data_IF_243405020700
#
_entry.id   IF_243405020700
#
_cell.length_a   1.000
_cell.length_b   1.000
_cell.length_c   1.000
_cell.angle_alpha   90.00
_cell.angle_beta   90.00
_cell.angle_gamma   90.00
#
_symmetry.space_group_name_H-M   'P 1'
#
loop_
_entity.id
_entity.type
_entity.pdbx_description
1 polymer ?
#
# COMPACT_ATOMS: atom_id res chain seq x y z
N UNK A 1 -8.51 40.41 -23.91
CA UNK A 1 -9.13 39.19 -23.10
C UNK A 1 -8.98 37.49 -23.63
N UNK A 2 -8.82 37.17 -25.07
CA UNK A 2 -8.58 36.07 -25.56
C UNK A 2 -7.26 35.31 -25.04
N UNK A 3 -5.91 36.46 -25.12
CA UNK A 3 -4.64 36.57 -25.39
C UNK A 3 -4.09 35.69 -24.04
N UNK A 4 -4.50 35.65 -22.73
CA UNK A 4 -4.19 35.81 -21.62
C UNK A 4 -4.30 33.97 -21.20
N UNK A 5 -5.34 33.83 -21.51
CA UNK A 5 -6.25 32.30 -21.58
C UNK A 5 -5.22 30.84 -22.08
N UNK A 6 -4.93 31.31 -23.85
CA UNK A 6 -3.84 30.79 -23.89
C UNK A 6 -2.19 30.35 -23.38
N UNK A 7 -1.95 31.67 -23.25
CA UNK A 7 -0.45 31.74 -23.11
C UNK A 7 -0.86 31.14 -21.11
N UNK A 8 -1.41 30.69 -20.33
CA UNK A 8 -1.79 30.24 -18.77
C UNK A 8 -1.84 28.55 -19.24
N UNK A 9 -2.68 28.12 -20.14
CA UNK A 9 -2.35 27.03 -20.62
C UNK A 9 -1.27 26.22 -21.59
N UNK A 10 -0.70 27.09 -22.06
CA UNK A 10 0.84 26.62 -22.61
C UNK A 10 1.47 26.36 -21.49
N UNK A 11 1.90 27.48 -20.77
CA UNK A 11 2.64 27.38 -19.29
C UNK A 11 2.48 26.24 -18.29
N UNK A 12 1.54 25.91 -17.97
CA UNK A 12 0.46 24.30 -17.43
C UNK A 12 1.17 23.37 -18.52
N UNK A 13 0.91 23.80 -18.96
CA UNK A 13 1.41 22.17 -20.00
C UNK A 13 3.30 21.77 -20.23
N UNK A 14 3.68 22.75 -20.29
CA UNK A 14 5.22 22.58 -19.59
C UNK A 14 5.76 22.29 -18.31
N UNK A 15 4.92 22.82 -17.27
CA UNK A 15 5.02 22.89 -16.00
C UNK A 15 4.48 21.26 -15.54
N UNK A 16 4.24 20.34 -16.02
CA UNK A 16 3.17 18.99 -16.10
C UNK A 16 4.54 18.15 -17.05
N UNK A 17 4.87 19.05 -17.59
CA UNK A 17 6.17 17.93 -18.68
C UNK A 17 7.36 17.99 -18.13
N UNK A 18 8.10 18.92 -17.41
CA UNK A 18 9.05 19.27 -16.84
C UNK A 18 9.00 18.33 -15.40
N UNK A 19 8.13 18.10 -14.39
CA UNK A 19 7.75 17.42 -13.23
C UNK A 19 7.68 16.25 -13.75
N UNK A 20 7.16 15.58 -14.56
CA UNK A 20 7.40 14.27 -14.95
C UNK A 20 8.81 14.22 -15.42
N UNK A 21 9.19 14.54 -16.43
CA UNK A 21 11.05 14.58 -16.61
C UNK A 21 11.89 14.45 -15.34
N UNK A 22 11.94 15.66 -14.65
CA UNK A 22 12.49 15.32 -13.41
C UNK A 22 12.68 14.40 -12.54
N UNK A 23 11.21 13.72 -12.02
CA UNK A 23 11.30 12.88 -11.11
C UNK A 23 11.22 11.72 -12.22
N UNK A 24 11.35 11.01 -13.54
CA UNK A 24 11.66 10.30 -13.90
C UNK A 24 13.36 9.97 -14.04
N UNK A 25 13.88 11.03 -14.49
CA UNK A 25 15.57 11.11 -14.59
C UNK A 25 15.78 10.57 -13.16
N UNK A 26 15.72 11.25 -12.38
CA UNK A 26 15.87 11.53 -10.80
C UNK A 26 16.05 9.80 -10.09
N UNK A 27 14.63 9.44 -10.57
CA UNK A 27 14.68 7.82 -10.49
C UNK A 27 15.24 6.67 -10.53
N UNK A 28 15.88 6.86 -12.67
CA UNK A 28 16.50 6.43 -13.09
C UNK A 28 18.26 6.60 -13.07
N UNK A 29 18.46 7.59 -12.23
CA UNK A 29 19.83 8.12 -11.36
C UNK A 29 20.33 9.12 -12.31
N UNK A 30 19.99 9.77 -13.24
CA UNK A 30 20.58 10.87 -14.08
C UNK A 30 20.35 12.02 -13.37
N UNK A 31 20.69 12.06 -12.29
CA UNK A 31 21.45 13.37 -11.27
C UNK A 31 22.08 14.39 -12.31
N UNK A 32 22.53 13.91 -13.43
CA UNK A 32 23.47 15.62 -14.73
C UNK A 32 22.55 16.08 -15.05
N UNK A 33 21.10 15.32 -15.52
CA UNK A 33 20.38 15.86 -15.97
C UNK A 33 19.48 16.72 -15.36
N UNK A 34 19.22 16.48 -13.98
CA UNK A 34 18.36 16.69 -13.03
C UNK A 34 19.19 18.27 -13.09
N UNK A 35 20.36 18.22 -12.50
CA UNK A 35 21.31 19.62 -12.00
C UNK A 35 21.00 20.73 -13.21
N UNK A 36 21.64 20.28 -14.68
CA UNK A 36 21.77 20.79 -16.37
C UNK A 36 20.88 21.59 -16.60
N UNK A 37 19.33 20.96 -16.35
CA UNK A 37 18.42 21.34 -16.91
C UNK A 37 17.54 22.33 -15.40
N UNK A 38 17.76 22.40 -14.45
CA UNK A 38 17.39 23.35 -13.39
C UNK A 38 18.31 24.15 -13.51
N UNK A 39 19.82 24.31 -13.48
CA UNK A 39 20.88 25.65 -13.80
C UNK A 39 20.66 25.81 -15.01
N UNK A 40 20.01 25.89 -16.39
CA UNK A 40 19.52 26.03 -17.79
C UNK A 40 18.27 27.07 -17.25
N UNK A 41 17.68 26.34 -16.96
CA UNK A 41 16.16 27.54 -16.10
C UNK A 41 16.72 28.96 -15.87
N UNK A 42 17.24 28.22 -14.89
CA UNK A 42 18.25 29.33 -13.41
C UNK A 42 18.37 30.78 -14.66
N UNK A 43 19.49 29.85 -15.29
CA UNK A 43 20.22 31.48 -15.92
C UNK A 43 19.25 32.01 -17.05
N UNK A 44 18.36 31.45 -17.13
CA UNK A 44 17.05 32.28 -18.09
C UNK A 44 15.91 32.76 -16.96
N UNK A 45 16.08 33.05 -15.85
CA UNK A 45 15.23 33.55 -15.06
C UNK A 45 13.63 32.89 -15.14
N UNK A 46 13.53 31.42 -15.34
CA UNK A 46 12.51 30.71 -15.66
C UNK A 46 12.31 29.77 -14.44
N UNK A 47 13.12 29.49 -13.64
CA UNK A 47 13.12 28.64 -12.85
C UNK A 47 12.06 28.38 -11.33
N UNK A 48 11.62 27.38 -11.68
CA UNK A 48 10.26 27.20 -10.57
C UNK A 48 10.97 26.60 -9.08
N UNK A 49 9.92 26.42 -8.25
CA UNK A 49 10.22 25.47 -6.94
C UNK A 49 10.65 23.78 -7.04
N UNK A 50 10.21 23.76 -8.28
CA UNK A 50 10.20 22.14 -8.62
C UNK A 50 11.71 22.09 -9.11
N UNK A 51 12.38 22.97 -10.16
CA UNK A 51 13.59 23.26 -10.33
C UNK A 51 14.77 22.97 -9.50
N UNK A 52 14.32 24.16 -8.41
CA UNK A 52 14.83 23.92 -7.57
C UNK A 52 14.82 22.52 -6.21
N UNK A 53 14.06 21.98 -6.23
CA UNK A 53 13.84 20.87 -5.62
C UNK A 53 14.47 19.80 -6.06
N UNK A 54 14.54 19.64 -7.53
CA UNK A 54 15.38 18.17 -8.02
C UNK A 54 17.08 18.85 -8.11
N UNK A 55 17.20 20.14 -8.32
CA UNK A 55 18.64 20.58 -8.31
C UNK A 55 18.80 19.99 -7.33
N UNK A 56 18.02 20.61 -5.70
CA UNK A 56 18.95 20.35 -4.53
C UNK A 56 19.12 18.58 -4.54
N UNK A 57 17.91 17.73 -4.86
CA UNK A 57 17.75 16.31 -4.84
C UNK A 57 19.28 15.62 -5.47
N UNK A 58 19.40 15.90 -6.40
CA UNK A 58 20.26 15.55 -7.12
C UNK A 58 22.03 15.84 -6.66
N UNK A 59 22.20 17.33 -6.01
CA UNK A 59 23.69 17.77 -5.33
C UNK A 59 23.86 16.72 -4.50
N UNK A 60 22.59 17.32 -3.60
CA UNK A 60 22.46 16.38 -2.62
C UNK A 60 23.18 14.69 -2.26
N UNK A 61 23.02 13.83 -3.62
CA UNK A 61 23.45 12.74 -4.03
C UNK A 61 24.76 12.29 -4.64
N UNK A 62 24.95 13.69 -4.88
CA UNK A 62 26.12 14.00 -5.69
C UNK A 62 27.60 14.56 -4.35
N UNK A 63 26.94 14.61 -3.27
CA UNK A 63 27.43 15.20 -1.80
C UNK A 63 27.71 16.49 -2.11
N UNK A 64 27.54 17.29 -2.99
CA UNK A 64 27.30 18.60 -2.71
C UNK A 64 26.25 19.31 -2.16
N UNK A 65 26.56 18.91 -0.57
CA UNK A 65 25.41 19.27 0.72
C UNK A 65 24.98 20.66 0.83
N UNK A 66 26.24 21.53 0.60
CA UNK A 66 25.96 23.26 0.71
C UNK A 66 25.26 23.55 -0.48
N UNK A 67 25.36 23.54 -1.44
CA UNK A 67 24.63 23.84 -3.23
C UNK A 67 23.29 23.27 -2.67
N UNK A 68 23.01 22.45 -2.30
CA UNK A 68 21.76 21.48 -2.09
C UNK A 68 20.68 22.20 -1.03
N UNK A 69 21.27 22.35 0.04
CA UNK A 69 20.62 23.16 0.98
C UNK A 69 20.17 24.54 0.99
N UNK A 70 20.78 24.87 -0.14
CA UNK A 70 20.53 26.30 -0.56
C UNK A 70 19.45 26.59 -1.70
N UNK A 71 19.75 25.24 -2.99
CA UNK A 71 18.33 25.38 -3.34
C UNK A 71 17.31 24.29 -2.72
N UNK A 72 17.37 23.35 -1.37
CA UNK A 72 15.90 23.13 -1.22
C UNK A 72 15.31 24.75 -0.48
N UNK A 73 16.26 25.56 0.58
CA UNK A 73 15.59 26.30 0.74
C UNK A 73 14.89 27.16 -0.15
N UNK A 74 15.64 27.49 -1.29
CA UNK A 74 15.20 28.30 -2.60
C UNK A 74 13.77 27.30 -2.99
N UNK A 75 13.54 26.81 -3.20
CA UNK A 75 12.52 25.42 -3.53
C UNK A 75 10.71 25.85 -2.26
N UNK A 76 11.42 26.18 -1.21
CA UNK A 76 10.61 26.29 0.14
C UNK A 76 10.48 27.52 -0.29
N UNK A 77 11.20 28.17 -0.59
CA UNK A 77 10.38 29.91 -0.37
C UNK A 77 9.58 30.16 -1.55
N UNK A 78 9.97 29.48 -2.75
CA UNK A 78 9.18 29.44 -3.98
C UNK A 78 7.46 28.74 -3.99
N UNK A 79 7.86 27.94 -2.64
CA UNK A 79 6.24 27.22 -2.02
C UNK A 79 5.81 26.14 -2.76
N UNK A 80 6.95 25.24 -2.89
CA UNK A 80 7.34 23.69 -3.35
C UNK A 80 5.80 23.32 -2.38
N UNK A 81 5.43 22.10 -3.49
CA UNK A 81 3.81 22.00 -3.02
C UNK A 81 3.87 20.14 -2.54
N UNK A 82 4.98 19.28 -2.90
CA UNK A 82 5.36 18.61 -2.21
C UNK A 82 6.08 18.35 -1.03
N UNK A 83 5.27 18.78 -0.13
CA UNK A 83 5.97 18.54 1.23
C UNK A 83 6.09 17.74 2.24
N UNK A 84 5.91 16.69 1.93
CA UNK A 84 6.03 15.65 2.03
C UNK A 84 7.62 15.15 1.46
N UNK A 85 7.62 15.02 0.18
CA UNK A 85 8.90 14.79 -0.41
C UNK A 85 10.23 15.64 -0.03
N UNK A 86 9.13 17.43 0.35
CA UNK A 86 10.45 18.51 1.02
C UNK A 86 10.85 17.52 2.26
N UNK A 87 10.27 17.46 3.23
CA UNK A 87 10.66 17.16 4.79
C UNK A 87 11.80 15.83 4.31
N UNK A 88 11.56 15.09 3.73
CA UNK A 88 11.70 13.64 3.55
C UNK A 88 13.32 13.58 3.31
N UNK A 89 13.51 14.74 2.20
CA UNK A 89 14.71 15.00 1.74
C UNK A 89 15.74 15.94 2.44
N UNK A 90 14.94 16.98 3.13
CA UNK A 90 16.01 17.46 4.18
C UNK A 90 16.20 16.48 5.20
N UNK A 91 15.32 15.77 5.69
CA UNK A 91 15.85 14.65 6.51
C UNK A 91 17.18 13.99 5.85
N UNK A 92 17.15 13.54 4.79
CA UNK A 92 18.38 13.20 4.10
C UNK A 92 19.25 13.84 4.18
N UNK A 93 19.32 14.80 3.62
CA UNK A 93 20.27 15.99 3.71
C UNK A 93 20.55 16.32 5.14
N UNK A 94 19.95 16.45 6.11
CA UNK A 94 20.55 16.51 7.74
C UNK A 94 21.68 15.64 8.08
N UNK A 95 20.97 14.12 7.57
CA UNK A 95 21.83 12.95 7.77
C UNK A 95 23.20 12.98 6.98
N UNK A 96 23.03 13.11 6.34
CA UNK A 96 23.88 13.55 5.16
C UNK A 96 25.28 14.39 6.05
N UNK A 97 24.28 15.44 6.46
CA UNK A 97 25.57 16.23 7.16
C UNK A 97 26.17 16.10 8.40
N UNK A 98 25.86 14.91 8.66
CA UNK A 98 25.74 14.63 10.23
C UNK A 98 24.81 14.83 11.26
N UNK A 99 24.00 16.06 11.26
CA UNK A 99 23.05 16.70 12.20
C UNK A 99 22.04 15.32 12.24
N UNK A 100 22.20 14.34 12.96
CA UNK A 100 21.03 13.68 13.54
C UNK A 100 19.60 14.12 14.25
N UNK A 101 19.81 14.73 15.22
CA UNK A 101 19.07 15.56 15.91
C UNK A 101 17.99 16.43 14.61
N UNK A 102 18.66 17.21 14.11
CA UNK A 102 17.93 17.61 12.75
C UNK A 102 17.00 16.56 11.75
N UNK A 103 17.63 15.92 11.48
CA UNK A 103 17.22 14.71 10.83
C UNK A 103 15.77 14.44 11.51
N UNK A 104 15.94 13.59 12.65
CA UNK A 104 15.01 13.24 13.01
C UNK A 104 13.27 14.43 13.60
N UNK A 105 13.55 15.72 13.72
CA UNK A 105 12.56 16.87 13.33
C UNK A 105 12.21 17.00 12.26
N UNK A 106 12.68 16.76 10.84
CA UNK A 106 12.01 16.38 9.36
C UNK A 106 11.12 15.23 9.36
N UNK A 107 11.63 14.21 10.27
CA UNK A 107 10.89 12.71 9.97
C UNK A 107 9.73 13.34 10.64
N UNK A 108 9.80 14.38 12.04
CA UNK A 108 8.20 14.18 13.00
C UNK A 108 7.38 15.54 11.87
N UNK A 109 8.21 15.97 11.43
CA UNK A 109 7.55 17.35 10.22
C UNK A 109 6.70 16.43 9.27
N UNK A 110 7.34 15.01 8.92
CA UNK A 110 6.28 14.37 7.77
C UNK A 110 5.22 13.94 8.58
N UNK A 111 4.86 13.84 9.98
CA UNK A 111 4.21 12.94 10.76
C UNK A 111 2.82 14.03 10.92
N UNK A 112 3.54 15.08 11.02
CA UNK A 112 2.61 16.12 11.47
C UNK A 112 1.92 16.47 10.20
N UNK A 113 1.47 16.12 8.81
CA UNK A 113 1.22 16.66 7.63
C UNK A 113 -0.20 15.83 7.78
N UNK A 114 -1.32 16.36 7.62
CA UNK A 114 -2.66 15.78 7.81
C UNK A 114 -2.65 14.76 6.37
N UNK A 115 -1.99 14.88 5.32
CA UNK A 115 -2.09 14.04 3.95
C UNK A 115 -0.53 14.06 3.75
N UNK A 116 -0.08 13.22 3.24
CA UNK A 116 1.64 13.34 2.59
C UNK A 116 1.02 11.59 1.69
N UNK A 117 2.13 11.91 0.19
CA UNK A 117 2.70 10.62 0.15
C UNK A 117 3.55 9.77 0.27
N UNK A 118 3.74 8.37 0.63
CA UNK A 118 4.03 7.55 1.27
C UNK A 118 5.32 7.20 0.14
N UNK A 119 6.97 7.19 0.90
CA UNK A 119 8.24 7.01 0.49
C UNK A 119 8.67 5.79 1.52
N UNK A 120 9.24 4.95 1.19
CA UNK A 120 9.81 3.71 2.28
C UNK A 120 11.02 4.41 2.99
N UNK A 121 11.37 4.68 4.18
CA UNK A 121 12.33 5.10 4.60
C UNK A 121 13.47 4.17 4.89
N UNK A 122 13.74 4.17 3.82
CA UNK A 122 14.74 2.93 3.33
C UNK A 122 15.82 3.60 2.67
N UNK A 123 16.10 5.09 2.34
CA UNK A 123 17.60 5.35 1.65
C UNK A 123 18.27 4.88 2.67
N UNK A 124 19.82 4.95 1.53
CA UNK A 124 20.75 4.43 1.61
C UNK A 124 21.52 6.05 2.56
N UNK A 125 21.11 6.74 2.20
CA UNK A 125 21.61 8.50 3.03
C UNK A 125 20.73 8.13 4.82
N UNK A 126 20.50 7.36 4.82
CA UNK A 126 19.45 6.83 6.37
C UNK A 126 20.42 5.85 7.20
N UNK A 127 21.42 5.63 6.55
CA UNK A 127 22.33 4.07 6.94
C UNK A 127 22.79 4.55 8.13
N UNK A 128 23.81 5.81 8.31
CA UNK A 128 24.27 6.43 9.59
C UNK A 128 23.21 6.59 10.72
N UNK A 129 22.38 6.29 10.54
CA UNK A 129 21.19 6.52 11.77
C UNK A 129 20.08 5.30 11.94
N UNK A 130 20.08 4.17 11.41
CA UNK A 130 19.49 3.26 10.50
C UNK A 130 18.87 2.71 11.87
N UNK A 131 20.16 2.41 12.83
CA UNK A 131 19.77 1.60 14.08
C UNK A 131 19.42 2.25 15.97
N UNK A 132 19.36 3.94 15.34
CA UNK A 132 19.04 4.74 16.33
C UNK A 132 17.61 4.22 16.83
N UNK A 133 17.12 4.43 18.04
CA UNK A 133 15.81 3.99 18.50
C UNK A 133 14.72 5.19 17.99
N UNK A 134 15.64 6.38 18.27
CA UNK A 134 14.38 7.66 17.48
C UNK A 134 14.19 7.43 16.17
N UNK A 135 15.02 6.92 15.14
CA UNK A 135 14.84 6.69 14.04
C UNK A 135 13.80 5.76 13.40
N UNK A 136 14.66 4.47 14.56
CA UNK A 136 13.27 3.68 13.90
C UNK A 136 11.95 3.45 14.60
N UNK A 137 12.12 4.26 15.73
CA UNK A 137 10.47 4.26 16.02
C UNK A 137 9.95 5.54 15.04
N UNK A 138 10.26 6.99 14.50
CA UNK A 138 9.44 7.33 13.52
C UNK A 138 9.44 6.75 12.15
N UNK A 139 10.40 6.19 11.65
CA UNK A 139 9.81 4.91 10.74
C UNK A 139 8.93 4.18 10.78
N UNK A 140 8.64 3.68 11.83
CA UNK A 140 7.47 2.66 12.41
C UNK A 140 6.39 4.23 12.43
N UNK A 141 6.22 4.67 13.04
CA UNK A 141 5.00 5.57 12.91
C UNK A 141 4.28 5.95 11.80
N UNK A 142 6.04 6.23 11.05
CA UNK A 142 5.30 6.78 9.46
C UNK A 142 4.35 5.80 8.72
N UNK A 143 5.21 4.54 8.75
CA UNK A 143 4.70 3.34 8.15
C UNK A 143 3.08 3.11 8.73
N UNK A 144 2.33 3.21 9.73
CA UNK A 144 1.71 2.63 10.82
C UNK A 144 0.76 3.65 9.99
N UNK A 145 0.86 5.09 9.54
CA UNK A 145 0.22 6.18 9.48
C UNK A 145 -0.08 5.83 7.54
N UNK A 146 0.49 5.10 7.03
CA UNK A 146 0.55 4.67 5.56
C UNK A 146 -0.78 3.50 5.59
N UNK A 147 0.13 2.41 6.32
CA UNK A 147 -0.55 0.93 5.96
C UNK A 147 -1.50 1.03 7.29
N UNK A 148 -2.68 1.42 7.62
CA UNK A 148 -3.47 1.26 8.69
C UNK A 148 -4.10 0.43 9.03
N UNK A 149 -4.01 -0.88 8.07
CA UNK A 149 -4.54 -2.12 8.40
C UNK A 149 -3.86 -3.17 8.77
N UNK A 150 -2.63 -2.32 8.58
CA UNK A 150 -1.19 -3.11 9.81
C UNK A 150 -1.62 -3.33 11.04
N UNK A 151 -2.13 -2.07 11.79
CA UNK A 151 -2.30 -1.70 13.27
C UNK A 151 -3.38 -1.68 14.23
N UNK A 152 -4.85 -1.98 12.86
CA UNK A 152 -6.05 -2.34 13.12
C UNK A 152 -6.13 -4.23 13.15
N UNK A 153 -6.24 -5.20 13.95
CA UNK A 153 -6.58 -6.23 14.24
C UNK A 153 -7.61 -6.52 13.50
N UNK A 154 -8.71 -5.58 13.76
CA UNK A 154 -10.02 -5.66 12.43
C UNK A 154 -10.05 -6.16 11.09
N UNK A 155 -8.78 -5.88 10.32
CA UNK A 155 -8.37 -6.45 9.43
C UNK A 155 -7.73 -7.81 8.90
N UNK A 156 -6.94 -7.60 9.81
CA UNK A 156 -6.15 -9.39 10.06
C UNK A 156 -6.78 -10.71 10.28
N UNK A 157 -8.34 -10.93 10.62
CA UNK A 157 -9.20 -11.98 11.37
C UNK A 157 -8.58 -12.91 10.49
N UNK A 158 -8.87 -13.01 9.32
CA UNK A 158 -8.06 -13.99 8.37
C UNK A 158 -6.74 -14.12 8.00
N UNK A 159 -5.87 -13.73 7.95
CA UNK A 159 -4.51 -13.33 8.03
C UNK A 159 -3.85 -14.92 8.19
N UNK A 160 -3.93 -16.12 9.14
CA UNK A 160 -4.02 -17.25 9.06
C UNK A 160 -3.83 -17.98 8.08
N UNK A 161 -4.38 -17.59 7.07
CA UNK A 161 -5.04 -18.27 5.67
C UNK A 161 -4.19 -17.89 4.64
N UNK A 162 -3.59 -16.25 4.64
CA UNK A 162 -2.23 -16.43 3.66
C UNK A 162 -1.02 -17.65 3.62
N UNK A 163 -0.82 -17.70 2.07
CA UNK A 163 0.24 -19.03 1.81
C UNK A 163 -0.46 -19.23 0.21
N UNK A 164 0.43 -20.29 0.09
CA UNK A 164 0.18 -21.40 -1.33
C UNK A 164 0.04 -22.20 -0.71
N UNK A 165 -1.08 -23.22 -1.04
CA UNK A 165 -2.17 -24.25 -0.85
C UNK A 165 -2.38 -25.35 -1.63
N UNK A 166 -2.58 -26.67 -0.99
CA UNK A 166 -3.43 -27.66 -2.10
C UNK A 166 -4.35 -27.84 -1.23
N UNK A 167 -5.92 -27.77 -2.15
CA UNK A 167 -6.89 -27.99 -1.41
C UNK A 167 -7.31 -29.50 -1.55
N UNK A 168 -7.79 -30.08 -0.57
CA UNK A 168 -8.07 -31.27 -0.43
C UNK A 168 -9.25 -31.51 -0.27
N UNK A 169 -10.36 -32.41 -0.83
CA UNK A 169 -11.54 -32.52 -0.01
C UNK A 169 -12.11 -34.27 -0.19
N UNK A 170 -12.35 -34.92 0.44
CA UNK A 170 -12.57 -36.28 1.25
C UNK A 170 -11.61 -36.85 0.96
N UNK A 171 -10.53 -36.39 1.05
CA UNK A 171 -8.67 -37.30 0.78
C UNK A 171 -8.32 -36.73 -0.37
N UNK A 172 -8.75 -36.17 -1.01
CA UNK A 172 -8.29 -36.15 -2.74
C UNK A 172 -8.19 -34.61 -3.10
N UNK A 173 -6.68 -34.00 -3.60
CA UNK A 173 -6.35 -32.88 -4.07
C UNK A 173 -7.63 -32.56 -5.22
N UNK A 174 -8.34 -31.36 -4.83
CA UNK A 174 -9.17 -30.71 -5.80
C UNK A 174 -8.55 -29.56 -6.43
N UNK A 175 -7.43 -28.57 -5.86
CA UNK A 175 -7.53 -27.56 -6.29
C UNK A 175 -6.28 -26.68 -6.03
N UNK A 176 -5.62 -26.18 -6.38
CA UNK A 176 -4.78 -25.45 -5.59
C UNK A 176 -4.84 -23.87 -5.58
N UNK A 177 -5.23 -23.43 -4.43
CA UNK A 177 -5.13 -21.43 -3.66
C UNK A 177 -4.00 -20.93 -3.32
N UNK A 178 -4.24 -19.99 -4.19
CA UNK A 178 -3.25 -18.88 -3.58
C UNK A 178 -3.77 -17.38 -2.61
N UNK A 179 -2.87 -17.38 -1.50
CA UNK A 179 -3.87 -16.15 -0.57
C UNK A 179 -2.59 -15.16 -0.45
N UNK A 180 -2.62 -13.77 -0.91
CA UNK A 180 -1.81 -12.70 -1.03
C UNK A 180 -2.72 -11.77 -0.12
N UNK A 181 -2.23 -10.96 0.05
CA UNK A 181 -2.97 -9.58 1.08
C UNK A 181 -2.11 -8.18 0.08
N UNK A 182 -2.84 -7.76 -0.75
CA UNK A 182 -2.58 -6.34 -1.70
C UNK A 182 -2.62 -5.51 -1.06
N UNK A 183 -3.24 -4.30 -1.54
CA UNK A 183 -3.80 -2.91 -1.21
C UNK A 183 -3.54 -2.72 0.05
N UNK A 184 -2.12 -2.18 0.36
CA UNK A 184 -1.54 -1.60 1.41
C UNK A 184 -1.83 -2.83 2.87
N UNK A 185 -1.82 -3.86 2.50
CA UNK A 185 -2.46 -4.65 3.38
C UNK A 185 -4.02 -4.56 4.18
N UNK A 186 -5.10 -3.63 3.20
CA UNK A 186 -6.19 -3.96 3.79
C UNK A 186 -7.44 -4.96 3.25
N UNK A 187 -6.95 -5.59 2.20
CA UNK A 187 -7.38 -6.87 1.72
C UNK A 187 -6.67 -8.10 1.63
N UNK A 188 -7.33 -9.25 1.88
CA UNK A 188 -6.59 -10.85 1.17
C UNK A 188 -7.43 -11.16 -0.38
N UNK A 189 -6.55 -11.52 -1.07
CA UNK A 189 -6.86 -11.82 -2.40
C UNK A 189 -6.42 -13.06 -3.01
N UNK A 190 -7.38 -14.06 -3.16
CA UNK A 190 -7.58 -15.73 -3.51
C UNK A 190 -7.43 -15.38 -4.62
N UNK A 191 -6.81 -16.24 -5.26
CA UNK A 191 -6.70 -16.93 -7.40
C UNK A 191 -6.69 -18.46 -6.11
N UNK A 192 -7.90 -18.89 -6.55
CA UNK A 192 -8.45 -20.37 -6.36
C UNK A 192 -8.59 -21.20 -8.03
N UNK A 193 -7.84 -22.42 -7.87
CA UNK A 193 -7.95 -22.98 -10.02
C UNK A 193 -8.17 -24.49 -9.06
N UNK A 194 -8.97 -25.37 -9.73
CA UNK A 194 -9.34 -26.56 -10.06
C UNK A 194 -8.66 -27.35 -10.44
N UNK A 195 -8.37 -28.87 -10.49
CA UNK A 195 -7.49 -29.50 -11.54
C UNK A 195 -8.10 -29.74 -13.18
N UNK A 196 -9.24 -29.17 -13.12
CA UNK A 196 -10.10 -28.83 -14.29
C UNK A 196 -10.72 -27.36 -14.79
N UNK A 197 -10.96 -26.57 -15.56
CA UNK A 197 -11.26 -25.36 -15.98
C UNK A 197 -11.67 -24.92 -14.81
N UNK A 198 -12.29 -25.06 -14.00
CA UNK A 198 -13.00 -24.32 -13.03
C UNK A 198 -11.88 -23.31 -12.60
N UNK A 199 -11.65 -21.86 -11.88
CA UNK A 199 -11.46 -20.93 -11.63
C UNK A 199 -12.24 -20.31 -10.74
N UNK A 200 -11.73 -19.82 -9.45
CA UNK A 200 -12.45 -18.56 -8.48
C UNK A 200 -11.26 -17.55 -8.48
N UNK A 201 -12.26 -16.56 -7.55
CA UNK A 201 -11.20 -15.65 -6.68
C UNK A 201 -11.97 -15.21 -5.73
N UNK A 202 -11.39 -14.53 -4.22
CA UNK A 202 -11.82 -14.22 -3.47
C UNK A 202 -11.25 -12.92 -3.11
N UNK A 203 -12.07 -11.97 -2.45
CA UNK A 203 -11.51 -10.39 -2.43
C UNK A 203 -11.89 -10.48 -0.84
N UNK A 204 -11.19 -10.15 0.10
CA UNK A 204 -11.85 -10.43 1.80
C UNK A 204 -11.13 -9.62 2.26
N UNK A 205 -12.33 -8.46 2.96
CA UNK A 205 -11.82 -7.27 3.34
C UNK A 205 -12.81 -6.74 4.73
N UNK A 206 -11.99 -6.19 5.96
CA UNK A 206 -13.02 -5.54 6.95
C UNK A 206 -13.75 -4.51 6.33
N UNK A 207 -15.30 -4.63 6.24
CA UNK A 207 -16.41 -3.63 5.74
C UNK A 207 -16.74 -2.46 6.94
N UNK A 208 -16.14 -1.24 7.00
CA UNK A 208 -16.32 -0.44 8.01
C UNK A 208 -17.76 -0.08 8.18
N UNK A 209 -18.07 -0.24 7.06
CA UNK A 209 -19.89 0.38 6.92
C UNK A 209 -20.55 -0.52 7.69
N UNK A 210 -20.11 -1.88 7.56
CA UNK A 210 -21.20 -3.15 8.31
C UNK A 210 -20.55 -3.22 9.90
N UNK A 211 -19.55 -2.82 9.96
CA UNK A 211 -18.09 -2.99 10.85
C UNK A 211 -18.41 -4.37 11.36
N UNK A 212 -18.02 -5.53 10.23
CA UNK A 212 -17.88 -6.91 9.79
C UNK A 212 -16.62 -6.96 9.07
N UNK A 213 -16.19 -8.64 9.08
CA UNK A 213 -15.23 -8.62 7.64
C UNK A 213 -16.52 -9.12 6.71
N UNK A 214 -16.02 -9.12 5.36
CA UNK A 214 -16.91 -9.17 3.90
C UNK A 214 -16.02 -10.18 3.10
N UNK A 215 -15.99 -10.87 2.60
CA UNK A 215 -15.79 -11.81 1.46
C UNK A 215 -16.75 -11.81 0.12
N UNK A 216 -16.06 -11.07 -0.88
CA UNK A 216 -16.93 -11.10 -2.21
C UNK A 216 -16.09 -12.18 -2.71
N UNK A 217 -16.78 -13.68 -3.43
CA UNK A 217 -16.20 -14.56 -4.17
C UNK A 217 -16.58 -14.44 -5.72
N UNK A 218 -16.03 -14.43 -6.82
CA UNK A 218 -16.31 -14.52 -7.70
C UNK A 218 -16.18 -15.68 -8.82
N UNK A 219 -16.47 -16.62 -9.49
CA UNK A 219 -16.30 -17.65 -10.05
C UNK A 219 -16.49 -17.60 -11.13
N UNK A 220 -15.66 -18.42 -12.20
CA UNK A 220 -15.43 -18.33 -13.85
C UNK A 220 -16.61 -18.33 -14.59
N UNK A 221 -17.84 -18.36 -13.76
CA UNK A 221 -19.43 -18.40 -14.67
C UNK A 221 -19.67 -17.31 -14.33
N UNK A 222 -19.59 -16.11 -13.71
CA UNK A 222 -19.99 -14.91 -13.65
C UNK A 222 -20.67 -15.01 -12.40
N UNK A 223 -20.60 -15.99 -11.79
CA UNK A 223 -21.55 -16.07 -10.02
C UNK A 223 -20.85 -15.24 -9.08
N UNK A 224 -21.60 -14.86 -8.32
CA UNK A 224 -21.27 -13.55 -7.12
C UNK A 224 -22.17 -14.21 -5.84
N UNK A 225 -21.17 -14.61 -4.86
CA UNK A 225 -21.39 -14.27 -3.64
C UNK A 225 -21.12 -13.70 -2.71
N UNK A 226 -21.31 -13.36 -1.52
CA UNK A 226 -20.85 -11.61 -0.52
C UNK A 226 -21.10 -13.01 0.77
N UNK A 227 -20.22 -12.74 1.50
CA UNK A 227 -20.12 -13.28 3.08
C UNK A 227 -20.04 -12.30 3.93
N UNK A 228 -20.57 -12.44 4.97
CA UNK A 228 -20.18 -11.22 6.36
C UNK A 228 -20.05 -11.82 7.79
N UNK A 229 -19.32 -11.93 8.26
CA UNK A 229 -18.84 -12.32 9.55
C UNK A 229 -20.07 -11.79 10.97
N UNK A 230 -19.85 -13.59 11.11
CA UNK A 230 -20.74 -13.76 12.20
C UNK A 230 -20.12 -14.16 13.38
N UNK A 231 -19.05 -14.97 13.33
CA UNK A 231 -17.86 -14.87 14.70
C UNK A 231 -16.75 -14.84 14.22
N UNK A 232 -15.81 -14.39 15.14
CA UNK A 232 -14.14 -14.46 15.03
C UNK A 232 -13.99 -14.50 16.06
N UNK A 233 -12.58 -15.18 16.32
CA UNK A 233 -11.98 -15.66 17.36
C UNK A 233 -10.08 -15.89 16.63
N UNK A 234 -9.47 -16.25 17.91
CA UNK A 234 -8.00 -16.18 17.49
C UNK A 234 -8.10 -17.93 16.46
N UNK A 235 -8.04 -17.90 15.13
CA UNK A 235 -7.57 -18.74 14.35
C UNK A 235 -9.01 -19.22 13.65
N UNK A 236 -10.24 -18.50 13.85
CA UNK A 236 -11.21 -19.07 13.54
C UNK A 236 -12.54 -17.87 12.92
N UNK A 237 -12.64 -18.07 11.81
CA UNK A 237 -13.98 -16.52 11.33
C UNK A 237 -14.80 -17.62 10.63
N UNK A 238 -16.10 -17.28 10.88
CA UNK A 238 -17.46 -17.90 10.61
C UNK A 238 -18.07 -16.38 10.00
N UNK A 239 -18.60 -17.14 8.55
CA UNK A 239 -19.69 -15.81 7.71
C UNK A 239 -20.32 -16.80 7.28
N UNK A 240 -21.41 -15.56 6.63
CA UNK A 240 -22.87 -16.04 6.21
C UNK A 240 -23.16 -15.09 5.26
N UNK A 241 -24.03 -15.51 4.16
CA UNK A 241 -24.63 -14.81 3.53
C UNK A 241 -26.20 -13.93 3.79
N UNK A 242 -26.11 -12.55 2.84
CA UNK A 242 -27.29 -12.09 3.49
C UNK A 242 -28.39 -13.34 4.03
N UNK A 243 -29.88 -12.77 4.98
CA UNK A 243 -30.91 -13.95 5.23
C UNK A 243 -31.93 -13.99 3.96
N UNK A 244 -31.77 -12.73 3.25
CA UNK A 244 -32.52 -12.78 2.12
C UNK A 244 -31.21 -13.58 0.32
N UNK A 245 -30.28 -14.26 0.72
CA UNK A 245 -29.93 -14.84 -0.47
C UNK A 245 -30.42 -16.41 -0.88
N UNK A 246 -30.03 -16.65 -1.94
CA UNK A 246 -31.05 -17.43 -2.62
C UNK A 246 -29.66 -18.57 -3.04
N UNK A 247 -28.94 -19.45 -2.87
CA UNK A 247 -29.06 -19.92 -1.93
C UNK A 247 -28.67 -19.15 -0.45
N UNK A 248 -28.96 -19.18 0.83
CA UNK A 248 -28.29 -19.05 1.92
C UNK A 248 -27.21 -20.54 2.31
N UNK A 249 -25.80 -19.51 2.68
CA UNK A 249 -24.64 -20.00 2.89
C UNK A 249 -23.87 -19.76 4.24
N UNK A 250 -23.04 -20.52 4.64
CA UNK A 250 -23.01 -20.43 5.81
C UNK A 250 -21.00 -20.67 5.70
N UNK A 251 -20.32 -20.59 6.03
CA UNK A 251 -19.15 -20.94 5.96
C UNK A 251 -18.18 -20.32 6.67
N UNK A 252 -17.28 -21.20 7.46
CA UNK A 252 -16.04 -20.85 8.41
C UNK A 252 -14.77 -21.49 7.70
N UNK A 253 -13.62 -20.62 8.63
CA UNK A 253 -12.14 -21.17 8.29
C UNK A 253 -11.40 -21.30 9.72
N UNK A 254 -10.76 -22.29 9.55
CA UNK A 254 -10.21 -22.66 11.14
C UNK A 254 -8.72 -22.64 10.67
N UNK A 255 -7.74 -22.30 11.65
CA UNK A 255 -6.21 -22.63 11.67
C UNK A 255 -6.60 -24.01 12.38
N UNK A 256 -5.71 -24.65 12.14
CA UNK A 256 -5.27 -26.18 12.59
C UNK A 256 -4.15 -26.29 12.83
N UNK A 257 -3.88 -27.05 14.51
CA UNK A 257 -2.53 -27.09 15.06
C UNK A 257 -1.13 -27.58 13.89
N UNK A 258 -1.36 -28.06 12.93
CA UNK A 258 -0.15 -28.37 12.25
C UNK A 258 -0.31 -27.21 10.97
N UNK A 259 -0.98 -26.02 11.38
CA UNK A 259 -0.52 -24.95 10.67
C UNK A 259 -1.61 -24.72 9.32
N UNK A 260 -2.39 -26.04 8.78
CA UNK A 260 -3.07 -25.84 7.70
C UNK A 260 -5.22 -25.54 8.22
N UNK A 261 -5.30 -25.08 6.89
CA UNK A 261 -7.18 -24.63 7.18
C UNK A 261 -7.48 -25.38 7.00
N UNK A 262 -8.81 -25.60 7.60
CA UNK A 262 -10.45 -25.88 6.87
C UNK A 262 -11.08 -24.86 6.89
N UNK A 263 -11.86 -24.94 5.58
CA UNK A 263 -13.00 -24.48 5.52
C UNK A 263 -13.96 -25.04 5.38
N UNK A 264 -14.91 -24.83 6.16
CA UNK A 264 -16.58 -25.27 6.13
C UNK A 264 -17.60 -24.73 5.34
N UNK A 265 -18.11 -25.61 4.48
CA UNK A 265 -19.51 -24.76 4.09
C UNK A 265 -20.66 -25.27 4.03
N UNK A 266 -21.83 -24.68 4.53
CA UNK A 266 -23.22 -25.72 4.84
C UNK A 266 -24.20 -24.45 3.66
N UNK A 267 -25.34 -25.27 3.66
CA UNK A 267 -26.38 -24.64 2.89
C UNK A 267 -27.42 -24.83 3.74
N UNK A 268 -28.62 -23.41 4.00
CA UNK A 268 -29.38 -23.29 4.63
C UNK A 268 -30.71 -24.47 3.96
N UNK A 269 -31.04 -25.40 4.39
CA UNK A 269 -32.44 -26.24 4.19
C UNK A 269 -33.66 -25.53 4.78
N UNK A 270 -34.35 -24.60 4.30
CA UNK A 270 -36.06 -23.61 4.50
C UNK A 270 -36.80 -24.87 5.10
N UNK A 271 -37.00 -25.78 4.20
CA UNK A 271 -37.96 -27.08 4.38
C UNK A 271 -37.87 -27.64 6.21
N UNK A 272 -36.47 -27.81 6.28
CA UNK A 272 -36.36 -28.60 7.38
C UNK A 272 -35.73 -27.19 8.42
N UNK A 273 -35.14 -26.60 8.47
CA UNK A 273 -34.63 -25.69 9.07
C UNK A 273 -33.34 -25.79 10.12
N UNK A 274 -32.65 -26.48 8.85
CA UNK A 274 -31.15 -26.77 9.19
C UNK A 274 -30.28 -26.66 8.39
N UNK A 275 -29.12 -26.63 8.26
CA UNK A 275 -27.85 -26.39 7.75
C UNK A 275 -27.46 -27.90 7.24
N UNK A 276 -27.01 -28.13 5.80
CA UNK A 276 -26.63 -28.80 5.43
C UNK A 276 -25.09 -28.81 4.90
N UNK A 277 -23.97 -29.37 5.31
CA UNK A 277 -22.98 -29.17 4.62
C UNK A 277 -22.56 -29.68 3.39
N UNK A 278 -21.91 -28.50 2.85
CA UNK A 278 -22.29 -28.93 1.20
C UNK A 278 -20.52 -28.70 0.62
N UNK A 279 -19.60 -27.92 1.79
CA UNK A 279 -18.11 -28.52 1.13
C UNK A 279 -17.39 -28.69 2.57
N UNK A 280 -16.50 -29.40 2.11
CA UNK A 280 -15.20 -29.39 3.62
C UNK A 280 -13.67 -30.16 2.88
N UNK A 281 -13.23 -28.52 2.28
CA UNK A 281 -11.74 -28.84 2.42
C UNK A 281 -10.77 -28.16 3.00
N UNK A 282 -9.87 -29.26 2.84
CA UNK A 282 -8.62 -29.25 3.91
C UNK A 282 -7.42 -28.47 3.11
N UNK A 283 -7.20 -27.28 3.16
CA UNK A 283 -5.86 -26.13 2.71
C UNK A 283 -4.86 -26.97 3.51
N UNK A 284 -3.83 -27.71 3.24
CA UNK A 284 -2.54 -28.24 3.08
C UNK A 284 -1.29 -26.68 2.56
N UNK A 285 -0.21 -26.77 2.97
CA UNK A 285 0.66 -25.75 3.05
C UNK A 285 1.65 -26.27 1.89
N UNK A 286 1.89 -25.74 1.03
CA UNK A 286 3.64 -25.87 0.01
C UNK A 286 4.23 -25.35 0.79
#
# INVERSE_FOLDING_TARGET
MKSSISLILLLLAIGLNAQNQYFSAYNQGDLSYCIEQAEERMQLDSATAIDYFYHAAALMRKGDLKTAEQSFKKANELKFQGRSFYFYHMAMLSTSQKNYERSIAYLDSVLSLSTFSYFPIEDSLFMPIKDQAEFKSRKAQIRAKVFPCDEDPKHTKLDFWIGNWDVFVNGSKRADSKISRPEGNCMLYEYYTTLGDFSGQSFNFFDQQRNAYHQIWINFKAGKTEYYEVEAKDGYLMMETDSTSNPRLRMSYTLLEDGNVRQLMHQYDSSKATWNQVFDGLYIKK
#
